data_IF_288814526406
#
_entry.id   IF_288814526406
#
_cell.length_a   1.000
_cell.length_b   1.000
_cell.length_c   1.000
_cell.angle_alpha   90.00
_cell.angle_beta   90.00
_cell.angle_gamma   90.00
#
_symmetry.space_group_name_H-M   'P 1'
#
loop_
_entity.id
_entity.type
_entity.pdbx_description
1 polymer ?
#
# COMPACT_ATOMS: atom_id res chain seq x y z
N UNK A 1 42.68 39.35 -47.60
CA UNK A 1 43.09 39.82 -46.49
C UNK A 1 42.08 39.97 -45.19
N UNK A 2 42.11 38.84 -44.35
CA UNK A 2 42.45 38.90 -43.07
C UNK A 2 40.77 39.85 -42.47
N UNK A 3 40.31 39.53 -41.90
CA UNK A 3 40.66 39.49 -40.26
C UNK A 3 39.61 38.30 -39.57
N UNK A 4 40.11 37.43 -38.52
CA UNK A 4 39.37 36.90 -37.71
C UNK A 4 40.24 37.05 -36.32
N UNK A 5 40.23 36.88 -35.27
CA UNK A 5 38.66 36.55 -34.00
C UNK A 5 38.72 36.94 -32.94
N UNK A 6 37.91 36.85 -32.28
CA UNK A 6 37.87 36.50 -30.75
C UNK A 6 36.52 36.85 -30.01
N UNK A 7 35.87 35.92 -29.54
CA UNK A 7 35.73 35.17 -28.49
C UNK A 7 35.14 35.68 -27.29
N UNK A 8 33.99 35.32 -27.00
CA UNK A 8 33.23 35.10 -25.87
C UNK A 8 32.51 34.09 -25.90
N UNK A 9 32.35 32.64 -25.12
CA UNK A 9 32.52 32.47 -23.93
C UNK A 9 30.73 32.50 -23.22
N UNK A 10 30.37 31.25 -22.59
CA UNK A 10 28.97 31.01 -21.96
C UNK A 10 27.93 29.91 -22.61
N UNK A 11 29.29 29.10 -22.44
CA UNK A 11 27.65 27.77 -22.68
C UNK A 11 26.44 27.38 -21.72
N UNK A 12 25.80 27.97 -22.04
CA UNK A 12 24.33 27.69 -21.20
C UNK A 12 24.43 25.81 -21.43
N UNK A 13 23.36 25.46 -19.85
CA UNK A 13 24.12 24.48 -19.32
C UNK A 13 23.22 23.37 -19.75
N UNK A 14 23.42 22.36 -19.70
CA UNK A 14 22.82 21.31 -20.36
C UNK A 14 21.33 20.98 -19.52
N UNK A 15 19.84 21.44 -20.09
CA UNK A 15 19.27 20.99 -19.72
C UNK A 15 18.95 19.75 -19.64
N UNK A 16 19.73 19.01 -19.31
CA UNK A 16 19.67 17.41 -18.96
C UNK A 16 17.55 17.59 -18.69
N UNK A 17 17.14 16.99 -19.48
CA UNK A 17 15.72 16.64 -20.07
C UNK A 17 15.70 14.73 -18.85
N UNK A 18 15.16 15.70 -17.80
CA UNK A 18 14.87 14.70 -16.95
C UNK A 18 14.22 13.00 -17.79
N UNK A 19 14.79 12.14 -17.67
CA UNK A 19 14.37 11.09 -18.59
C UNK A 19 13.11 10.42 -17.97
N UNK A 20 12.37 10.51 -18.76
CA UNK A 20 10.97 10.24 -18.54
C UNK A 20 10.90 8.61 -18.09
N UNK A 21 11.59 8.06 -17.27
CA UNK A 21 11.57 6.91 -16.08
C UNK A 21 11.56 7.30 -14.80
N UNK A 22 11.70 8.45 -14.44
CA UNK A 22 11.60 9.15 -12.90
C UNK A 22 9.88 9.61 -12.58
N UNK A 23 9.25 10.08 -13.95
CA UNK A 23 7.99 10.80 -13.82
C UNK A 23 6.84 9.40 -13.62
N UNK A 24 6.94 8.28 -13.73
CA UNK A 24 5.87 7.44 -13.56
C UNK A 24 6.11 7.29 -11.89
N UNK A 25 7.22 7.12 -10.85
CA UNK A 25 7.72 6.56 -10.11
C UNK A 25 7.10 7.58 -9.09
N UNK A 26 6.56 8.74 -9.43
CA UNK A 26 6.43 9.69 -8.72
C UNK A 26 4.67 10.26 -8.54
N UNK A 27 4.11 8.50 -8.59
CA UNK A 27 2.61 8.61 -7.99
C UNK A 27 2.27 8.42 -6.60
N UNK A 28 1.86 9.17 -5.81
CA UNK A 28 1.74 8.92 -4.05
C UNK A 28 1.56 7.41 -3.77
N UNK A 29 0.23 7.17 -4.69
CA UNK A 29 -0.32 6.03 -4.58
C UNK A 29 0.06 4.90 -5.30
N UNK A 30 0.89 4.80 -6.52
CA UNK A 30 1.70 3.80 -6.50
C UNK A 30 3.05 3.75 -5.55
N UNK A 31 3.78 4.20 -5.08
CA UNK A 31 4.77 4.34 -4.08
C UNK A 31 3.79 3.57 -2.67
N UNK A 32 2.46 3.89 -2.63
CA UNK A 32 1.53 3.80 -1.55
C UNK A 32 1.32 2.19 -1.90
N UNK A 33 1.23 1.96 -2.78
CA UNK A 33 1.07 0.64 -3.26
C UNK A 33 2.65 -0.44 -3.01
N UNK A 34 3.29 0.06 -3.41
CA UNK A 34 5.21 -0.34 -3.46
C UNK A 34 5.30 -0.61 -1.70
N UNK A 35 5.13 0.53 -1.28
CA UNK A 35 4.99 0.72 0.24
C UNK A 35 4.07 -0.59 1.05
N UNK A 36 3.16 -0.27 0.62
CA UNK A 36 1.92 -1.13 1.56
C UNK A 36 2.00 -2.87 0.94
N UNK A 37 2.97 -3.44 -0.34
CA UNK A 37 3.30 -4.76 -0.35
C UNK A 37 4.38 -4.67 0.01
N UNK A 38 5.77 -3.64 0.55
CA UNK A 38 6.82 -4.09 1.52
C UNK A 38 6.15 -4.06 2.61
N UNK A 39 5.07 -3.53 3.47
CA UNK A 39 4.45 -3.89 4.47
C UNK A 39 4.14 -5.64 4.73
N UNK A 40 3.46 -5.45 3.73
CA UNK A 40 2.96 -6.92 3.67
C UNK A 40 3.80 -8.08 3.91
N UNK A 41 5.08 -7.90 2.77
CA UNK A 41 6.03 -8.96 2.93
C UNK A 41 6.88 -8.63 4.46
N UNK A 42 6.99 -7.36 4.91
CA UNK A 42 7.51 -7.16 6.42
C UNK A 42 6.76 -7.80 7.37
N UNK A 43 5.39 -7.82 7.37
CA UNK A 43 4.55 -8.56 8.28
C UNK A 43 4.68 -9.93 8.16
N UNK A 44 5.11 -10.78 6.97
CA UNK A 44 5.15 -11.78 6.78
C UNK A 44 6.48 -12.67 7.49
N UNK A 45 7.69 -11.56 6.67
CA UNK A 45 9.07 -11.96 7.33
C UNK A 45 9.07 -12.16 8.82
N UNK A 46 8.47 -10.91 9.82
CA UNK A 46 8.29 -11.05 10.89
C UNK A 46 7.62 -12.41 11.78
N UNK A 47 6.60 -12.48 10.78
CA UNK A 47 5.99 -13.78 11.70
C UNK A 47 6.34 -14.75 11.49
N UNK A 48 7.53 -15.23 10.22
CA UNK A 48 7.60 -16.31 9.70
C UNK A 48 9.12 -16.36 10.76
N UNK A 49 9.86 -15.53 11.10
CA UNK A 49 11.02 -15.11 11.15
C UNK A 49 10.81 -15.84 13.04
N UNK A 50 9.53 -15.94 13.55
CA UNK A 50 9.42 -16.52 14.78
C UNK A 50 9.68 -15.81 15.72
N UNK A 51 9.86 -14.43 15.47
CA UNK A 51 10.66 -13.74 16.87
C UNK A 51 9.20 -13.39 17.54
N UNK A 52 9.18 -14.47 18.66
CA UNK A 52 8.09 -14.81 19.31
C UNK A 52 7.93 -13.70 20.24
N UNK A 53 7.36 -12.17 19.83
CA UNK A 53 6.91 -10.91 20.59
C UNK A 53 6.29 -11.78 21.83
N UNK A 54 6.20 -11.24 22.82
CA UNK A 54 5.74 -12.18 24.06
C UNK A 54 4.10 -11.81 23.72
N UNK A 55 4.07 -13.05 24.23
CA UNK A 55 2.24 -13.54 23.69
C UNK A 55 1.07 -12.73 23.95
N UNK A 56 1.42 -12.38 24.62
CA UNK A 56 0.00 -10.57 24.92
C UNK A 56 -0.26 -9.18 24.10
N UNK A 57 1.41 -8.73 23.78
CA UNK A 57 1.24 -7.45 23.00
C UNK A 57 1.00 -7.60 20.87
N UNK A 58 1.59 -9.10 20.81
CA UNK A 58 1.09 -9.23 19.23
C UNK A 58 -0.42 -9.06 18.86
N UNK A 59 -1.12 -9.13 19.32
CA UNK A 59 -2.51 -9.37 18.79
C UNK A 59 -2.79 -7.50 18.94
N UNK A 60 -2.42 -7.01 20.09
CA UNK A 60 -2.65 -5.21 20.05
C UNK A 60 -1.86 -4.85 18.58
N UNK A 61 -1.17 -5.00 18.60
CA UNK A 61 0.08 -4.34 17.32
C UNK A 61 -1.11 -4.62 15.87
N UNK A 62 -1.23 -5.85 15.99
CA UNK A 62 -2.20 -6.52 14.48
C UNK A 62 -3.59 -5.85 14.83
N UNK A 63 -4.03 -5.87 16.14
CA UNK A 63 -4.99 -5.51 15.82
C UNK A 63 -5.02 -3.66 15.47
N UNK A 64 -4.19 -3.11 15.87
CA UNK A 64 -4.44 -1.46 15.52
C UNK A 64 -3.89 -1.45 14.09
N UNK A 65 -2.78 -2.00 13.54
CA UNK A 65 -2.54 -2.32 12.37
C UNK A 65 -4.11 -2.66 11.20
N UNK A 66 -4.87 -3.90 11.10
CA UNK A 66 -6.09 -3.93 10.75
C UNK A 66 -7.06 -2.71 11.20
N UNK A 67 -7.19 -1.96 12.20
CA UNK A 67 -8.18 -0.76 12.46
C UNK A 67 -7.77 0.24 11.72
N UNK A 68 -6.41 0.41 11.90
CA UNK A 68 -5.77 1.67 11.10
C UNK A 68 -5.65 1.50 9.52
N UNK A 69 -5.44 0.46 9.30
CA UNK A 69 -5.43 0.69 7.36
C UNK A 69 -6.84 -0.09 7.17
N UNK A 70 -7.07 -0.91 7.45
CA UNK A 70 -8.42 -1.83 7.29
C UNK A 70 -9.68 -0.77 7.63
N UNK A 71 -9.44 0.25 8.30
CA UNK A 71 -10.64 1.10 9.04
C UNK A 71 -11.67 1.14 7.96
N UNK A 72 -11.23 1.56 6.87
CA UNK A 72 -12.73 1.91 5.48
C UNK A 72 -13.40 0.60 5.36
N UNK A 73 -12.55 -0.03 5.43
CA UNK A 73 -13.06 -1.80 4.89
C UNK A 73 -13.81 -2.11 5.53
N UNK A 74 -13.62 -2.45 7.28
CA UNK A 74 -14.11 -2.97 8.05
C UNK A 74 -15.86 -1.94 8.50
N UNK A 75 -15.93 -0.72 8.36
CA UNK A 75 -16.64 0.41 8.34
C UNK A 75 -17.82 -0.14 6.94
N UNK A 76 -17.24 -0.42 5.88
CA UNK A 76 -17.85 -0.36 4.75
C UNK A 76 -18.70 -2.01 4.62
N UNK A 77 -18.11 -2.78 5.22
CA UNK A 77 -18.21 -4.35 5.29
C UNK A 77 -19.68 -4.52 6.48
N UNK A 78 -19.39 -3.73 8.22
CA UNK A 78 -20.17 -3.49 8.56
C UNK A 78 -21.20 -2.79 8.25
N UNK A 79 -21.62 -2.02 8.00
CA UNK A 79 -22.68 -0.99 6.66
C UNK A 79 -23.20 -2.11 5.90
N UNK A 80 -22.80 -2.67 4.87
CA UNK A 80 -23.14 -3.74 4.12
C UNK A 80 -23.76 -4.69 5.43
N UNK A 81 -23.24 -5.54 5.87
CA UNK A 81 -24.04 -6.38 6.89
C UNK A 81 -25.21 -6.13 7.63
N UNK A 82 -25.14 -5.32 7.79
CA UNK A 82 -26.01 -4.43 8.99
C UNK A 82 -27.08 -4.22 7.56
N UNK A 83 -26.69 -4.00 6.24
CA UNK A 83 -27.91 -3.85 5.05
C UNK A 83 -28.22 -5.85 4.48
N UNK A 84 -27.54 -6.24 4.70
CA UNK A 84 -27.72 -7.85 4.60
C UNK A 84 -27.26 -7.88 2.99
N UNK A 85 -26.79 -6.79 2.63
CA UNK A 85 -26.49 -6.43 0.90
C UNK A 85 -24.61 -7.26 0.83
N UNK A 86 -25.45 -8.91 0.64
CA UNK A 86 -24.13 -9.57 0.18
C UNK A 86 -23.43 -9.27 -1.35
N UNK A 87 -24.05 -8.67 -1.75
CA UNK A 87 -23.27 -8.34 -3.28
C UNK A 87 -22.27 -7.23 -3.18
N UNK A 88 -21.46 -7.19 -2.21
CA UNK A 88 -21.02 -6.06 -1.65
C UNK A 88 -19.27 -6.95 -0.97
N UNK A 89 -18.70 -6.55 -1.92
CA UNK A 89 -17.00 -7.45 -1.50
C UNK A 89 -16.25 -6.43 -0.53
N UNK A 90 -17.23 -5.57 -0.31
CA UNK A 90 -16.73 -4.95 1.53
C UNK A 90 -16.76 -6.16 2.78
N UNK A 91 -18.18 -6.38 2.37
CA UNK A 91 -18.86 -7.60 3.35
C UNK A 91 -17.96 -8.92 3.36
N UNK A 92 -17.65 -9.45 1.89
CA UNK A 92 -16.78 -10.47 2.64
C UNK A 92 -15.83 -10.57 2.81
N UNK A 93 -15.09 -9.17 2.25
CA UNK A 93 -13.92 -9.16 3.33
C UNK A 93 -13.72 -9.19 4.88
N UNK A 94 -14.74 -8.07 5.15
CA UNK A 94 -15.21 -7.84 6.75
C UNK A 94 -14.94 -9.52 7.28
N UNK A 95 -15.61 -10.21 6.90
CA UNK A 95 -15.74 -11.73 7.06
C UNK A 95 -14.94 -12.68 7.15
N UNK A 96 -14.10 -12.20 6.26
CA UNK A 96 -12.72 -12.96 5.89
C UNK A 96 -11.82 -12.65 6.80
N UNK A 97 -11.40 -11.25 7.04
CA UNK A 97 -10.58 -10.97 8.24
C UNK A 97 -11.48 -11.33 9.76
N UNK A 98 -12.70 -10.92 9.63
CA UNK A 98 -13.18 -11.79 11.30
C UNK A 98 -12.66 -12.99 11.03
N UNK A 99 -12.83 -13.87 10.43
CA UNK A 99 -12.61 -15.29 10.72
C UNK A 99 -11.34 -15.58 10.91
N UNK A 100 -10.28 -15.32 9.88
CA UNK A 100 -8.67 -14.99 10.35
C UNK A 100 -8.46 -14.81 11.78
N UNK A 101 -8.93 -13.52 12.19
CA UNK A 101 -8.89 -12.92 13.56
C UNK A 101 -9.22 -14.02 14.38
N UNK A 102 -10.72 -14.61 14.46
CA UNK A 102 -10.97 -14.99 15.38
C UNK A 102 -10.31 -16.90 15.81
N UNK A 103 -9.64 -17.16 14.36
CA UNK A 103 -8.98 -18.17 14.30
C UNK A 103 -7.46 -18.30 15.43
N UNK A 104 -6.98 -17.22 15.56
CA UNK A 104 -5.88 -17.15 16.23
C UNK A 104 -4.83 -16.29 15.06
N UNK A 105 -4.81 -16.46 13.90
CA UNK A 105 -4.54 -15.71 12.95
C UNK A 105 -4.36 -14.56 12.71
N UNK A 106 -3.68 -13.64 13.59
CA UNK A 106 -3.75 -12.04 13.25
C UNK A 106 -2.77 -11.39 12.52
N UNK A 107 -1.85 -12.41 12.24
CA UNK A 107 -1.05 -11.89 11.17
C UNK A 107 -1.76 -11.94 9.55
N UNK A 108 -2.31 -13.03 9.70
CA UNK A 108 -3.09 -13.62 7.88
C UNK A 108 -4.52 -12.09 8.11
N UNK A 109 -5.05 -11.97 9.26
CA UNK A 109 -6.09 -10.68 8.79
C UNK A 109 -5.50 -10.33 8.76
N UNK A 110 -3.85 -9.23 9.31
CA UNK A 110 -3.82 -8.44 8.77
C UNK A 110 -3.15 -8.09 7.16
N UNK A 111 -2.55 -9.22 7.10
CA UNK A 111 -2.53 -9.54 5.58
C UNK A 111 -3.16 -9.34 4.46
N UNK A 112 -4.34 -9.74 4.42
CA UNK A 112 -5.66 -10.25 3.75
C UNK A 112 -6.11 -8.27 3.68
N UNK A 113 -6.40 -8.16 4.90
CA UNK A 113 -6.97 -6.69 5.09
C UNK A 113 -6.45 -5.32 4.21
N UNK A 114 -4.87 -5.73 4.23
CA UNK A 114 -4.11 -4.93 3.65
C UNK A 114 -4.26 -5.26 1.94
N UNK A 115 -3.59 -6.57 2.05
CA UNK A 115 -3.92 -6.71 0.39
C UNK A 115 -4.75 -6.22 -0.01
N UNK A 116 -6.00 -6.25 0.19
CA UNK A 116 -7.11 -6.04 0.10
C UNK A 116 -7.49 -4.20 -0.50
N UNK A 117 -7.48 -4.07 0.49
CA UNK A 117 -7.16 -1.74 0.79
C UNK A 117 -6.13 -1.85 -0.79
N UNK A 118 -5.17 -2.77 -0.94
CA UNK A 118 -4.74 -2.67 -1.67
C UNK A 118 -5.40 -2.45 -3.30
N UNK A 119 -5.98 -3.93 -3.31
CA UNK A 119 -6.39 -4.37 -4.72
C UNK A 119 -7.88 -3.19 -5.15
N UNK A 120 -8.34 -2.35 -3.78
CA UNK A 120 -9.05 -1.25 -3.97
C UNK A 120 -8.68 -0.47 -4.56
N UNK A 121 -7.33 0.21 -3.66
CA UNK A 121 -6.37 1.28 -4.64
C UNK A 121 -5.96 1.11 -6.17
N UNK A 122 -5.57 -0.40 -6.36
CA UNK A 122 -5.17 -0.51 -7.71
C UNK A 122 -6.35 -0.32 -8.92
N UNK A 123 -6.99 -0.94 -8.72
CA UNK A 123 -8.72 -0.83 -9.31
C UNK A 123 -8.56 0.60 -9.60
N UNK A 124 -9.23 1.55 -8.25
CA UNK A 124 -9.50 2.75 -8.43
C UNK A 124 -8.34 3.66 -9.50
N UNK A 125 -6.98 3.33 -9.84
CA UNK A 125 -5.83 3.55 -10.36
C UNK A 125 -5.93 2.94 -11.67
N UNK A 126 -6.67 1.35 -12.38
CA UNK A 126 -6.66 1.26 -13.31
C UNK A 126 -7.97 1.40 -14.44
N UNK A 127 -8.85 1.98 -13.57
CA UNK A 127 -10.48 2.39 -14.57
C UNK A 127 -9.91 3.93 -14.93
N UNK A 128 -9.13 4.54 -14.92
CA UNK A 128 -8.94 5.97 -15.05
C UNK A 128 -8.18 6.05 -16.21
#
# INVERSE_FOLDING_TARGET
MINAPSTTTGGAPGTTQPSGSVALLRDRRFVALLLAVGLVVTLEIVSFAGWNIPAPWAPWIFAALILGVGWRVLRKGVEALLKLRFSSINLLMLIATVAAFYLGQYTEAAVVIVLYTLGEQLEHIGIS
#
